data_IF_120842762126
#
_entry.id   IF_120842762126
#
_cell.length_a   1.000
_cell.length_b   1.000
_cell.length_c   1.000
_cell.angle_alpha   90.00
_cell.angle_beta   90.00
_cell.angle_gamma   90.00
#
_symmetry.space_group_name_H-M   'P 1'
#
loop_
_entity.id
_entity.type
_entity.pdbx_description
1 polymer ?
#
# COMPACT_ATOMS: atom_id res chain seq x y z
N UNK A 1 12.14 1.05 10.06
CA UNK A 1 13.04 1.66 10.43
C UNK A 1 12.99 2.80 11.28
N UNK A 2 13.65 2.73 12.50
CA UNK A 2 13.98 3.65 13.10
C UNK A 2 14.36 4.46 12.37
N UNK A 3 13.73 6.13 12.57
CA UNK A 3 14.91 7.31 11.54
C UNK A 3 16.05 7.59 12.62
N UNK A 4 17.36 8.35 11.59
CA UNK A 4 18.67 8.23 12.21
C UNK A 4 17.92 9.88 13.38
N UNK A 5 17.01 10.32 13.12
CA UNK A 5 16.99 11.92 14.33
C UNK A 5 16.21 11.09 15.23
N UNK A 6 15.68 9.45 15.09
CA UNK A 6 15.09 9.55 16.15
C UNK A 6 15.99 8.73 17.28
N UNK A 7 17.37 8.29 16.79
CA UNK A 7 18.69 7.64 17.36
C UNK A 7 19.78 9.38 18.17
N UNK A 8 19.32 10.10 17.72
CA UNK A 8 19.73 11.64 18.04
C UNK A 8 19.41 12.14 19.70
N UNK A 9 18.26 11.77 19.88
CA UNK A 9 17.52 12.08 21.08
C UNK A 9 18.11 11.10 22.39
N UNK A 10 18.94 9.52 22.40
CA UNK A 10 18.65 8.51 23.68
C UNK A 10 20.15 8.82 23.26
N UNK A 11 20.94 9.50 22.37
CA UNK A 11 22.68 9.35 21.80
C UNK A 11 22.74 10.83 23.14
N UNK A 12 22.06 12.09 22.67
CA UNK A 12 22.37 13.54 23.07
C UNK A 12 22.14 13.26 24.71
N UNK A 13 21.12 12.59 25.39
CA UNK A 13 21.04 12.39 27.06
C UNK A 13 21.66 11.28 27.31
N UNK A 14 22.61 10.32 26.24
CA UNK A 14 23.69 9.29 26.89
C UNK A 14 24.81 10.00 27.30
N UNK A 15 25.41 10.87 26.08
CA UNK A 15 26.24 12.18 26.10
C UNK A 15 26.25 13.31 27.45
N UNK A 16 24.69 13.89 27.40
CA UNK A 16 24.59 14.41 28.76
C UNK A 16 25.10 13.63 30.03
N UNK A 17 24.68 12.38 30.55
CA UNK A 17 24.83 11.78 31.17
C UNK A 17 25.98 11.30 31.63
N UNK A 18 26.90 10.92 30.41
CA UNK A 18 28.16 11.15 30.47
C UNK A 18 29.44 11.73 30.38
N UNK A 19 28.90 12.88 29.90
CA UNK A 19 29.77 14.16 30.10
C UNK A 19 29.19 14.51 32.16
N UNK A 20 28.26 14.48 32.30
CA UNK A 20 27.91 14.52 33.78
C UNK A 20 28.52 13.59 34.67
N UNK A 21 28.58 12.77 34.19
CA UNK A 21 29.44 11.39 35.11
C UNK A 21 30.93 11.58 35.10
N UNK A 22 31.61 11.95 33.86
CA UNK A 22 32.60 12.49 33.69
C UNK A 22 33.05 13.58 34.49
N UNK A 23 32.11 14.50 34.48
CA UNK A 23 32.68 15.53 35.98
C UNK A 23 32.58 15.43 36.61
N UNK A 24 31.59 14.76 37.49
CA UNK A 24 31.34 14.06 38.68
C UNK A 24 32.21 13.78 39.40
N UNK A 25 33.29 12.78 38.48
CA UNK A 25 34.85 11.99 38.87
C UNK A 25 35.83 13.06 38.61
N UNK A 26 35.85 14.48 38.23
CA UNK A 26 36.82 15.49 38.12
C UNK A 26 36.40 16.30 39.33
N UNK A 27 35.11 16.96 39.79
CA UNK A 27 34.96 17.74 40.55
C UNK A 27 35.00 17.38 42.33
N UNK A 28 35.40 16.08 42.30
CA UNK A 28 35.83 16.17 43.72
C UNK A 28 37.13 17.01 44.59
N UNK A 29 37.41 17.95 43.07
CA UNK A 29 38.77 18.72 43.81
C UNK A 29 38.65 20.60 43.80
N UNK A 30 36.87 20.67 42.95
CA UNK A 30 36.55 21.59 42.46
C UNK A 30 36.44 22.91 43.60
N UNK A 31 36.60 24.16 43.34
CA UNK A 31 36.51 25.52 44.39
C UNK A 31 34.82 25.14 44.64
N UNK A 32 34.23 25.82 45.19
CA UNK A 32 32.66 26.27 45.45
C UNK A 32 32.40 27.02 44.75
N UNK A 33 32.75 27.78 43.71
CA UNK A 33 32.59 28.54 42.92
C UNK A 33 32.27 27.92 41.31
N UNK A 34 32.89 26.77 41.25
CA UNK A 34 32.81 25.91 40.02
C UNK A 34 31.47 24.73 40.59
N UNK A 35 31.16 24.48 42.14
CA UNK A 35 29.99 23.44 41.87
C UNK A 35 28.84 24.55 42.05
N UNK A 36 28.92 25.94 41.86
CA UNK A 36 27.35 26.83 42.13
C UNK A 36 27.27 27.01 40.24
N UNK A 37 28.01 26.73 39.42
CA UNK A 37 28.15 27.37 38.13
C UNK A 37 27.46 25.90 37.52
N UNK A 38 28.32 24.28 38.46
CA UNK A 38 27.35 23.17 38.03
C UNK A 38 26.08 22.95 37.92
N UNK A 39 25.81 23.31 39.22
CA UNK A 39 24.29 23.56 39.60
C UNK A 39 23.31 24.29 38.75
N UNK A 40 23.55 25.44 38.39
CA UNK A 40 23.13 26.11 38.14
C UNK A 40 22.99 25.70 36.20
N UNK A 41 23.89 24.94 35.25
CA UNK A 41 23.81 24.67 34.33
C UNK A 41 22.34 23.37 34.48
N UNK A 42 23.09 22.40 35.34
CA UNK A 42 21.76 21.38 35.88
C UNK A 42 19.97 21.71 35.37
N UNK A 43 20.29 22.97 36.44
CA UNK A 43 18.85 23.52 36.23
C UNK A 43 18.33 23.75 34.75
N UNK A 44 19.26 24.66 33.98
CA UNK A 44 19.67 24.99 32.61
C UNK A 44 18.60 23.68 32.08
N UNK A 45 19.39 23.04 31.84
CA UNK A 45 19.05 21.93 31.12
C UNK A 45 17.82 20.87 31.79
N UNK A 46 17.24 21.07 32.75
CA UNK A 46 16.55 20.20 33.48
C UNK A 46 15.04 21.19 32.82
N UNK A 47 14.70 22.71 32.84
CA UNK A 47 14.26 23.72 32.26
C UNK A 47 14.14 23.71 30.95
N UNK A 48 15.21 23.35 29.82
CA UNK A 48 14.98 23.38 28.60
C UNK A 48 14.39 21.89 28.46
N UNK A 49 14.49 20.63 28.77
CA UNK A 49 14.15 19.34 28.67
C UNK A 49 12.43 19.36 28.93
N UNK A 50 11.97 20.35 30.03
CA UNK A 50 10.66 20.38 30.35
C UNK A 50 10.05 21.45 29.29
N UNK A 51 10.69 22.57 29.21
CA UNK A 51 10.03 23.42 28.32
C UNK A 51 9.84 22.56 26.79
N UNK A 52 10.95 21.39 26.61
CA UNK A 52 10.42 20.94 25.18
C UNK A 52 9.54 19.81 25.35
N UNK A 53 9.49 19.06 26.25
CA UNK A 53 8.13 18.44 26.70
C UNK A 53 7.04 19.24 26.96
N UNK A 54 7.06 20.49 27.37
CA UNK A 54 5.80 20.55 27.22
C UNK A 54 5.34 21.46 26.28
N UNK A 55 6.56 21.73 24.91
CA UNK A 55 6.10 22.34 23.67
C UNK A 55 5.58 21.00 23.02
N UNK A 56 6.07 19.81 23.15
CA UNK A 56 5.65 18.47 22.47
C UNK A 56 4.21 17.90 23.07
N UNK A 57 4.07 18.25 23.69
CA UNK A 57 2.13 18.01 24.57
C UNK A 57 1.58 19.36 23.49
N UNK A 58 1.86 20.93 24.00
CA UNK A 58 1.14 21.50 22.91
C UNK A 58 0.28 21.28 21.66
N UNK A 59 1.58 20.98 21.19
CA UNK A 59 1.78 20.69 19.51
C UNK A 59 1.24 19.20 19.28
N UNK A 60 1.31 18.27 20.44
CA UNK A 60 -0.15 16.90 20.19
C UNK A 60 -1.14 17.61 19.90
N UNK A 61 -1.49 18.56 21.08
CA UNK A 61 -2.90 18.96 21.19
C UNK A 61 -3.63 20.02 19.91
N UNK A 62 -2.55 20.84 19.97
CA UNK A 62 -2.57 21.48 18.40
C UNK A 62 -2.88 20.87 17.10
N UNK A 63 -2.46 19.46 17.20
CA UNK A 63 -2.53 18.66 15.91
C UNK A 63 -3.30 17.81 16.27
N UNK A 64 -5.19 17.91 17.53
CA UNK A 64 -6.12 17.38 17.12
C UNK A 64 -6.34 16.47 18.28
N UNK A 65 -5.18 16.77 19.21
CA UNK A 65 -4.66 15.63 20.18
C UNK A 65 -4.97 14.39 20.80
N UNK A 66 -4.42 13.82 21.59
CA UNK A 66 -3.67 12.07 21.64
C UNK A 66 -4.68 11.28 20.70
N UNK A 67 -5.60 11.17 20.94
CA UNK A 67 -6.78 10.30 20.29
C UNK A 67 -6.62 10.71 18.34
N UNK A 68 -6.42 11.90 18.12
CA UNK A 68 -5.80 11.55 16.52
C UNK A 68 -5.07 11.59 16.63
N UNK A 69 -3.60 11.79 17.06
CA UNK A 69 -2.24 11.56 17.40
C UNK A 69 -2.39 9.88 17.09
N UNK A 70 -2.96 8.91 18.04
CA UNK A 70 -3.30 7.48 18.27
C UNK A 70 -3.63 6.67 17.40
N UNK A 71 -4.69 7.21 16.58
CA UNK A 71 -5.66 7.20 15.21
C UNK A 71 -4.20 7.17 13.98
N UNK A 72 -3.34 7.67 14.14
CA UNK A 72 -1.96 8.21 13.11
C UNK A 72 -1.31 7.09 13.23
N UNK A 73 -1.08 6.65 14.20
CA UNK A 73 -0.16 5.73 14.89
C UNK A 73 -0.67 3.81 14.56
N UNK A 74 -2.15 4.29 14.34
CA UNK A 74 -3.00 2.73 13.81
C UNK A 74 -3.07 2.57 12.15
N UNK A 75 -2.75 3.52 11.60
CA UNK A 75 -2.58 3.92 10.05
C UNK A 75 -0.76 3.77 9.79
N UNK A 76 -0.71 2.96 8.57
CA UNK A 76 0.49 2.71 7.57
C UNK A 76 1.35 3.79 7.79
N UNK A 77 0.90 5.08 8.13
CA UNK A 77 1.53 6.35 8.20
C UNK A 77 2.10 6.80 9.39
N UNK A 78 2.03 5.35 10.28
CA UNK A 78 3.41 5.82 11.32
C UNK A 78 4.23 6.51 11.46
N UNK A 79 5.17 6.44 10.78
CA UNK A 79 6.80 6.59 9.91
C UNK A 79 6.27 8.56 9.32
N UNK A 80 4.94 9.22 9.40
CA UNK A 80 4.60 10.54 9.83
C UNK A 80 4.84 11.50 10.78
N UNK A 81 4.82 10.37 11.95
CA UNK A 81 4.29 11.16 13.06
C UNK A 81 6.02 12.39 13.24
N UNK A 82 5.61 13.22 13.37
CA UNK A 82 6.81 14.77 13.58
C UNK A 82 7.09 14.70 14.98
N UNK A 83 6.69 14.04 15.67
CA UNK A 83 7.43 14.05 16.81
C UNK A 83 7.72 12.96 17.36
N UNK A 84 9.44 13.16 17.34
CA UNK A 84 10.14 11.90 17.51
C UNK A 84 9.79 11.05 19.53
N UNK A 85 9.55 12.03 20.29
CA UNK A 85 9.53 12.09 21.67
C UNK A 85 7.71 10.93 21.98
N UNK A 86 6.97 11.60 21.10
CA UNK A 86 6.01 10.72 20.97
C UNK A 86 5.74 9.84 20.16
N UNK A 87 6.45 9.24 19.34
CA UNK A 87 6.16 8.19 18.65
C UNK A 87 6.65 6.72 19.32
N UNK A 88 7.60 6.96 20.43
CA UNK A 88 8.27 5.94 21.25
C UNK A 88 7.21 5.84 22.41
N UNK A 89 6.71 6.71 22.90
CA UNK A 89 6.23 6.58 24.24
C UNK A 89 4.60 6.68 23.83
N UNK A 90 4.19 7.15 23.00
CA UNK A 90 2.75 6.90 22.18
C UNK A 90 2.32 5.19 21.98
N UNK A 91 3.77 4.86 20.93
CA UNK A 91 4.06 3.51 21.05
C UNK A 91 3.84 2.59 22.05
N UNK A 92 4.56 2.77 22.75
CA UNK A 92 4.46 1.87 24.38
C UNK A 92 2.74 1.74 25.19
N UNK A 93 2.79 2.95 25.08
CA UNK A 93 1.48 3.01 25.60
C UNK A 93 0.25 2.56 24.87
N UNK A 94 0.35 2.85 23.71
CA UNK A 94 -1.04 2.02 22.81
C UNK A 94 -0.50 0.33 22.58
N UNK A 95 0.36 0.20 22.45
CA UNK A 95 0.98 -1.51 22.91
C UNK A 95 0.86 -1.76 24.09
N UNK A 96 0.23 -0.90 25.27
CA UNK A 96 0.45 -1.91 26.55
C UNK A 96 -1.32 -1.69 26.59
N UNK A 97 -2.19 -0.48 25.82
CA UNK A 97 -3.27 -0.43 26.28
C UNK A 97 -3.85 -1.34 25.17
N UNK A 98 -3.89 -1.97 24.23
CA UNK A 98 -4.48 -2.92 23.07
C UNK A 98 -4.98 -3.98 24.28
N UNK A 99 -6.15 -4.12 23.64
CA UNK A 99 -6.87 -4.93 24.04
C UNK A 99 -6.47 -6.49 23.64
N UNK A 100 -5.68 -7.41 23.70
CA UNK A 100 -5.19 -8.50 22.92
C UNK A 100 -6.90 -9.58 22.96
N UNK A 101 -7.54 -9.51 21.69
CA UNK A 101 -8.33 -10.44 21.17
C UNK A 101 -8.02 -11.88 21.84
N UNK A 102 -8.12 -12.39 22.78
CA UNK A 102 -8.00 -13.98 23.52
C UNK A 102 -9.04 -14.43 22.42
N UNK A 103 -8.70 -15.26 21.84
CA UNK A 103 -9.76 -16.29 21.08
C UNK A 103 -10.54 -17.24 22.08
N UNK A 104 -11.39 -16.84 22.94
CA UNK A 104 -12.25 -17.92 23.47
C UNK A 104 -12.89 -18.71 22.97
N UNK A 105 -13.61 -20.10 23.67
CA UNK A 105 -14.38 -20.79 23.30
C UNK A 105 -16.08 -20.32 22.83
N UNK A 106 -16.35 -18.97 23.57
CA UNK A 106 -17.51 -18.31 23.18
C UNK A 106 -16.93 -17.84 21.38
N UNK A 107 -16.40 -17.04 21.63
CA UNK A 107 -15.90 -16.34 20.38
C UNK A 107 -15.61 -17.34 19.38
N UNK A 108 -14.88 -18.80 18.90
CA UNK A 108 -14.92 -19.80 18.53
C UNK A 108 -16.53 -19.99 17.74
N UNK A 109 -17.38 -20.05 19.03
CA UNK A 109 -18.56 -20.51 18.50
C UNK A 109 -19.99 -19.38 18.01
N UNK A 110 -19.43 -18.00 18.21
CA UNK A 110 -19.87 -17.34 17.41
C UNK A 110 -19.36 -17.34 15.87
N UNK A 111 -18.33 -17.66 15.65
CA UNK A 111 -17.68 -17.53 14.42
C UNK A 111 -18.21 -18.95 13.80
N UNK A 112 -18.05 -19.92 14.38
CA UNK A 112 -18.83 -21.27 13.85
C UNK A 112 -20.49 -20.97 13.65
N UNK A 113 -21.25 -20.21 14.21
CA UNK A 113 -22.43 -20.15 14.03
C UNK A 113 -22.94 -19.09 13.12
N UNK A 114 -21.88 -17.79 12.34
CA UNK A 114 -21.88 -17.12 11.30
C UNK A 114 -21.54 -17.40 10.10
N UNK A 115 -20.34 -18.35 10.14
CA UNK A 115 -20.12 -19.50 8.79
C UNK A 115 -21.16 -20.55 8.91
N UNK A 116 -22.16 -20.86 9.51
CA UNK A 116 -23.25 -22.11 9.30
C UNK A 116 -24.37 -20.83 8.56
N UNK A 117 -24.51 -20.04 8.88
CA UNK A 117 -25.63 -19.11 8.00
C UNK A 117 -24.69 -18.28 7.28
N UNK A 118 -23.67 -18.29 6.15
CA UNK A 118 -23.14 -17.68 5.36
C UNK A 118 -24.06 -18.68 3.94
N UNK A 119 -24.30 -18.12 2.98
CA UNK A 119 -24.60 -18.81 1.73
C UNK A 119 -24.18 -19.71 1.83
N UNK A 120 -24.38 -21.27 1.15
CA UNK A 120 -23.11 -22.16 0.28
C UNK A 120 -22.47 -21.87 -0.38
N UNK A 121 -21.66 -21.75 -0.76
CA UNK A 121 -20.53 -21.87 -1.97
C UNK A 121 -21.06 -22.69 -2.81
N UNK A 122 -22.08 -21.92 -3.59
CA UNK A 122 -22.40 -22.98 -5.00
C UNK A 122 -20.93 -22.74 -6.03
N UNK A 123 -20.39 -24.22 -6.59
CA UNK A 123 -19.48 -24.35 -7.26
C UNK A 123 -19.79 -23.78 -8.88
N UNK A 124 -19.42 -22.89 -9.85
CA UNK A 124 -19.34 -22.16 -11.20
C UNK A 124 -19.62 -23.90 -11.93
N UNK A 125 -20.96 -23.57 -12.44
CA UNK A 125 -20.87 -25.14 -13.38
C UNK A 125 -19.56 -25.27 -13.82
N UNK A 126 -19.73 -26.79 -14.10
CA UNK A 126 -18.59 -27.30 -14.84
C UNK A 126 -18.07 -26.66 -16.30
N UNK A 127 -18.81 -26.28 -16.65
CA UNK A 127 -18.77 -25.42 -18.13
C UNK A 127 -17.69 -24.52 -18.05
N UNK A 128 -16.83 -24.01 -16.93
CA UNK A 128 -16.30 -22.98 -16.91
C UNK A 128 -14.80 -23.61 -16.91
N UNK A 129 -14.09 -23.59 -18.39
CA UNK A 129 -13.22 -24.21 -18.43
C UNK A 129 -12.09 -24.14 -16.96
N UNK A 130 -11.19 -24.95 -16.85
CA UNK A 130 -10.44 -24.65 -15.36
C UNK A 130 -9.50 -23.95 -16.01
N UNK A 131 -8.70 -22.95 -15.57
CA UNK A 131 -7.01 -22.22 -16.39
C UNK A 131 -6.26 -22.72 -15.02
N UNK A 132 -4.99 -22.79 -15.81
CA UNK A 132 -3.82 -23.49 -15.42
C UNK A 132 -3.00 -22.32 -15.30
N UNK A 133 -3.25 -21.19 -15.41
CA UNK A 133 -2.52 -19.99 -15.52
C UNK A 133 -3.69 -18.68 -14.52
N UNK A 134 -3.25 -18.13 -13.30
CA UNK A 134 -3.81 -17.04 -13.11
C UNK A 134 -2.87 -15.85 -12.62
N UNK A 135 -3.12 -14.73 -13.53
CA UNK A 135 -2.84 -13.51 -13.63
C UNK A 135 -3.70 -12.25 -12.45
N UNK A 136 -2.68 -12.02 -11.75
CA UNK A 136 -3.59 -10.80 -10.69
C UNK A 136 -3.03 -9.67 -10.83
N UNK A 137 -3.77 -8.68 -11.25
CA UNK A 137 -3.08 -7.17 -11.77
C UNK A 137 -3.56 -6.04 -10.43
N UNK A 138 -2.53 -5.84 -9.50
CA UNK A 138 -3.36 -4.70 -8.36
C UNK A 138 -2.69 -3.74 -8.84
N UNK A 139 -3.85 -2.46 -9.55
CA UNK A 139 -4.01 -1.26 -10.17
C UNK A 139 -3.70 -0.53 -8.92
N UNK A 140 -2.51 0.30 -8.65
CA UNK A 140 -2.61 1.61 -7.39
C UNK A 140 -3.60 2.31 -7.93
N UNK A 141 -4.64 2.74 -6.87
CA UNK A 141 -5.78 3.42 -7.01
C UNK A 141 -6.36 3.81 -8.34
N UNK A 142 -6.61 2.62 -9.34
CA UNK A 142 -7.25 2.58 -9.99
C UNK A 142 -9.19 2.46 -10.09
N UNK A 143 -9.64 3.79 -9.69
CA UNK A 143 -11.06 3.65 -9.60
C UNK A 143 -12.16 3.58 -10.92
N UNK A 144 -13.21 3.02 -10.77
CA UNK A 144 -14.45 2.67 -11.79
C UNK A 144 -14.82 3.69 -13.02
N UNK A 145 -14.75 4.87 -12.56
CA UNK A 145 -15.36 6.32 -13.18
C UNK A 145 -14.24 6.43 -14.37
N UNK A 146 -13.14 6.08 -14.00
CA UNK A 146 -12.22 6.38 -15.17
C UNK A 146 -12.00 5.50 -16.56
N UNK A 147 -13.11 4.07 -16.23
CA UNK A 147 -12.78 3.35 -17.20
C UNK A 147 -14.13 3.95 -17.91
N UNK A 148 -13.79 3.38 -19.39
CA UNK A 148 -15.57 3.90 -20.46
C UNK A 148 -15.69 5.59 -20.21
N UNK A 149 -14.50 6.45 -19.91
CA UNK A 149 -14.97 7.61 -19.21
C UNK A 149 -13.91 8.12 -20.39
N UNK A 150 -14.51 9.22 -21.18
CA UNK A 150 -14.15 10.50 -22.53
C UNK A 150 -14.59 11.70 -21.63
N UNK A 151 -13.16 12.68 -21.88
CA UNK A 151 -13.35 13.80 -21.12
C UNK A 151 -12.87 14.65 -22.60
N UNK A 152 -13.23 15.64 -22.80
CA UNK A 152 -12.53 16.34 -24.00
C UNK A 152 -12.36 15.54 -25.22
N UNK A 153 -13.37 14.63 -25.24
CA UNK A 153 -13.12 13.17 -26.43
C UNK A 153 -12.22 12.58 -26.52
N UNK A 154 -11.34 12.58 -25.72
CA UNK A 154 -10.40 12.02 -25.04
C UNK A 154 -10.33 10.83 -23.94
N UNK A 155 -10.15 9.39 -24.47
CA UNK A 155 -10.15 8.24 -23.24
C UNK A 155 -9.70 8.32 -22.55
N UNK A 156 -10.16 8.04 -21.26
CA UNK A 156 -9.05 8.01 -20.35
C UNK A 156 -8.24 6.62 -20.05
N UNK A 157 -8.81 5.68 -20.44
CA UNK A 157 -8.49 4.24 -20.13
C UNK A 157 -8.72 3.47 -21.30
N UNK A 158 -8.11 3.65 -22.67
CA UNK A 158 -8.07 3.05 -24.08
C UNK A 158 -8.31 1.53 -24.34
N UNK A 159 -7.05 1.32 -23.80
CA UNK A 159 -6.88 -0.15 -23.42
C UNK A 159 -7.78 -1.02 -22.96
N UNK A 160 -7.78 -0.69 -21.28
CA UNK A 160 -8.81 -0.93 -20.73
C UNK A 160 -10.06 -1.53 -21.23
N UNK A 161 -10.68 0.06 -21.95
CA UNK A 161 -11.99 0.10 -22.87
C UNK A 161 -11.84 -0.55 -23.41
N UNK A 162 -10.81 -1.16 -24.35
CA UNK A 162 -10.97 -2.02 -25.74
C UNK A 162 -10.86 -3.51 -25.22
N UNK A 163 -10.12 -4.19 -23.64
CA UNK A 163 -9.97 -4.93 -23.38
C UNK A 163 -11.18 -5.43 -23.43
N UNK A 164 -12.48 -4.47 -21.95
CA UNK A 164 -13.48 -4.67 -21.45
C UNK A 164 -14.40 -4.74 -22.89
N UNK A 165 -14.79 -4.69 -23.57
CA UNK A 165 -15.06 -4.81 -24.84
C UNK A 165 -15.00 -6.28 -25.62
N UNK A 166 -14.20 -6.89 -25.23
CA UNK A 166 -14.01 -8.55 -25.69
C UNK A 166 -15.14 -9.19 -24.90
N UNK A 167 -16.05 -10.07 -25.42
CA UNK A 167 -16.81 -10.93 -25.45
C UNK A 167 -16.70 -11.99 -24.09
N UNK A 168 -15.44 -11.93 -23.88
CA UNK A 168 -14.64 -12.63 -23.02
C UNK A 168 -14.32 -12.11 -21.90
N UNK A 169 -14.81 -11.20 -21.69
CA UNK A 169 -14.02 -10.08 -20.32
C UNK A 169 -15.22 -10.20 -19.42
N UNK A 170 -15.46 -10.40 -18.36
CA UNK A 170 -16.14 -9.76 -17.25
C UNK A 170 -15.91 -8.71 -16.31
N UNK A 171 -16.38 -7.23 -16.39
CA UNK A 171 -16.44 -6.31 -15.85
C UNK A 171 -17.34 -6.00 -14.99
N UNK A 172 -17.21 -5.69 -13.16
CA UNK A 172 -17.61 -5.54 -12.40
C UNK A 172 -17.16 -4.09 -12.13
N UNK A 173 -17.92 -2.77 -12.42
CA UNK A 173 -18.02 -1.63 -12.60
C UNK A 173 -18.09 -1.06 -11.00
N UNK A 174 -19.09 -1.54 -9.93
CA UNK A 174 -19.32 -1.24 -8.54
C UNK A 174 -18.92 -1.88 -7.77
N UNK A 175 -17.98 -2.18 -7.60
CA UNK A 175 -17.29 -2.56 -6.42
C UNK A 175 -16.77 -1.49 -5.55
N UNK A 176 -17.70 -1.75 -4.16
CA UNK A 176 -16.99 -0.68 -3.24
C UNK A 176 -15.57 -1.35 -2.37
N UNK A 177 -14.97 -0.30 -2.84
CA UNK A 177 -12.97 -1.03 -1.69
C UNK A 177 -13.64 -1.74 -0.29
N UNK A 178 -13.16 -2.27 0.08
CA UNK A 178 -13.05 -2.83 1.66
C UNK A 178 -11.66 -2.49 2.38
N UNK A 179 -11.02 -1.94 2.13
CA UNK A 179 -9.95 -1.75 2.57
C UNK A 179 -10.01 -0.55 3.54
N UNK A 180 -8.96 -0.65 4.53
CA UNK A 180 -8.54 0.24 5.83
C UNK A 180 -7.17 1.02 5.92
N UNK A 181 -6.51 1.15 7.19
CA UNK A 181 -5.31 1.41 6.73
C UNK A 181 -4.41 1.04 5.87
N UNK A 182 -4.34 -0.41 5.47
CA UNK A 182 -3.58 -0.78 5.16
C UNK A 182 -3.37 -0.22 3.42
N UNK A 183 -4.43 0.11 3.05
CA UNK A 183 -4.90 0.71 1.41
C UNK A 183 -4.02 -0.40 0.58
N UNK A 184 -2.81 -0.31 -0.36
CA UNK A 184 -2.79 -1.41 -1.18
C UNK A 184 -2.61 -2.97 -0.67
N UNK A 185 -1.85 -2.94 0.63
CA UNK A 185 -1.82 -4.53 1.13
C UNK A 185 -2.89 -4.93 1.41
N UNK A 186 -3.45 -4.21 2.05
CA UNK A 186 -4.83 -4.48 3.00
C UNK A 186 -5.88 -5.06 1.06
N UNK A 187 -5.52 -4.15 -0.03
CA UNK A 187 -6.60 -5.19 -1.22
C UNK A 187 -5.88 -5.96 -1.70
N UNK A 188 -4.40 -6.55 -1.06
CA UNK A 188 -3.61 -7.85 -1.41
C UNK A 188 -4.43 -8.78 -0.85
N UNK A 189 -4.54 -8.50 0.79
CA UNK A 189 -5.44 -9.35 1.59
C UNK A 189 -6.70 -10.05 1.05
N UNK A 190 -7.40 -9.29 0.41
CA UNK A 190 -9.08 -9.25 0.51
C UNK A 190 -8.81 -9.62 -1.19
N UNK A 191 -7.79 -10.09 -1.93
CA UNK A 191 -7.99 -10.82 -3.41
C UNK A 191 -7.41 -12.19 -2.96
N UNK A 192 -6.31 -12.35 -2.43
CA UNK A 192 -5.45 -13.40 -1.98
C UNK A 192 -6.15 -13.90 -0.79
N UNK A 193 -6.81 -14.10 -0.11
CA UNK A 193 -7.01 -14.82 1.05
C UNK A 193 -8.91 -15.08 1.31
N UNK A 194 -9.46 -13.88 0.44
CA UNK A 194 -10.52 -13.27 1.25
C UNK A 194 -10.97 -13.17 2.50
N UNK A 195 -10.26 -12.53 3.26
CA UNK A 195 -10.32 -11.79 4.44
C UNK A 195 -10.74 -10.48 4.80
N UNK A 196 -10.92 -9.72 5.27
CA UNK A 196 -11.41 -8.44 5.57
C UNK A 196 -10.07 -7.85 6.57
N UNK A 197 -9.79 -6.80 6.02
CA UNK A 197 -8.74 -5.80 6.74
C UNK A 197 -8.85 -5.85 7.92
N UNK A 198 -8.06 -5.17 8.92
CA UNK A 198 -8.50 -4.92 10.30
C UNK A 198 -8.89 -3.78 10.36
N UNK A 199 -9.99 -3.15 11.33
CA UNK A 199 -10.83 -2.20 11.46
C UNK A 199 -9.94 -1.02 12.06
N UNK A 200 -8.58 -1.12 12.62
CA UNK A 200 -7.44 -0.48 12.69
C UNK A 200 -6.46 -0.67 12.65
N UNK A 201 -5.17 0.05 11.92
CA UNK A 201 -4.61 -0.40 12.16
C UNK A 201 -3.87 -1.22 10.34
N UNK A 202 -2.77 -1.77 10.41
CA UNK A 202 -2.29 -3.02 9.00
C UNK A 202 -1.63 -4.19 9.55
N UNK A 203 -2.63 -5.15 8.95
CA UNK A 203 -2.16 -6.66 9.05
C UNK A 203 -0.80 -6.64 8.29
N UNK A 204 -0.20 -6.12 8.01
CA UNK A 204 0.89 -6.57 7.22
C UNK A 204 2.29 -6.03 8.25
N UNK A 205 1.52 -5.29 8.93
CA UNK A 205 2.51 -4.39 10.05
C UNK A 205 2.57 -5.47 11.63
N UNK A 206 0.89 -5.56 11.84
CA UNK A 206 0.82 -6.23 13.15
C UNK A 206 1.09 -7.57 13.19
N UNK A 207 0.78 -8.33 12.23
CA UNK A 207 0.61 -9.50 12.12
C UNK A 207 0.95 -10.29 11.09
N UNK A 208 2.31 -9.92 10.50
CA UNK A 208 2.75 -10.24 9.29
C UNK A 208 3.56 -11.43 9.09
N UNK A 209 3.71 -12.11 10.12
CA UNK A 209 3.98 -13.96 10.62
C UNK A 209 2.59 -14.93 11.09
N UNK A 210 2.09 -14.40 10.39
CA UNK A 210 0.28 -14.68 10.64
C UNK A 210 0.36 -16.06 9.41
N UNK A 211 -0.27 -17.43 9.91
CA UNK A 211 -0.19 -17.99 8.36
C UNK A 211 -1.78 -17.85 7.78
N UNK A 212 -1.78 -16.91 6.92
CA UNK A 212 -2.95 -17.03 6.37
C UNK A 212 -3.70 -18.26 5.20
N UNK A 213 -4.65 -18.53 5.35
CA UNK A 213 -5.16 -19.20 3.82
C UNK A 213 -4.98 -18.21 2.71
N UNK A 214 -4.76 -18.65 1.98
CA UNK A 214 -4.67 -18.45 0.43
C UNK A 214 -4.97 -18.66 -0.70
N UNK A 215 -5.29 -18.11 -2.22
CA UNK A 215 -5.42 -18.36 -2.91
C UNK A 215 -4.34 -19.46 -3.47
N UNK A 216 -3.00 -18.82 -3.70
CA UNK A 216 -1.96 -19.61 -4.02
C UNK A 216 -1.59 -20.88 -3.36
N UNK A 217 -1.85 -20.40 -2.15
CA UNK A 217 -1.93 -21.88 -1.54
C UNK A 217 -2.86 -23.26 -1.60
N UNK A 218 -3.89 -22.72 -1.84
CA UNK A 218 -5.02 -23.53 -2.63
C UNK A 218 -4.95 -24.04 -3.37
N UNK A 219 -4.39 -22.99 -5.18
CA UNK A 219 -4.26 -23.48 -6.16
C UNK A 219 -3.10 -24.80 -6.45
N UNK A 220 -1.88 -24.56 -5.36
CA UNK A 220 -0.74 -25.52 -5.22
C UNK A 220 -1.30 -26.77 -4.39
N UNK A 221 -2.37 -26.74 -4.04
CA UNK A 221 -3.04 -28.21 -3.37
C UNK A 221 -3.76 -28.93 -4.73
N UNK A 222 -3.75 -28.06 -5.59
CA UNK A 222 -4.98 -28.94 -6.51
C UNK A 222 -3.66 -29.19 -7.94
N UNK A 223 -2.56 -28.05 -7.93
CA UNK A 223 -1.11 -27.99 -8.88
C UNK A 223 0.00 -28.10 -7.72
N UNK A 224 0.29 -29.22 -7.64
CA UNK A 224 1.60 -29.49 -6.60
C UNK A 224 2.84 -28.97 -7.67
N UNK A 225 2.65 -28.60 -8.90
CA UNK A 225 4.11 -27.89 -9.63
C UNK A 225 3.73 -26.39 -10.02
N UNK A 226 2.52 -26.05 -9.06
CA UNK A 226 2.56 -24.26 -9.59
C UNK A 226 3.97 -23.50 -9.23
N UNK A 227 4.29 -22.61 -10.34
CA UNK A 227 5.05 -21.52 -10.00
C UNK A 227 4.59 -20.31 -9.81
N UNK A 228 4.56 -19.51 -8.63
CA UNK A 228 4.29 -18.31 -8.22
C UNK A 228 5.34 -16.85 -8.21
N UNK A 229 4.87 -16.17 -8.85
CA UNK A 229 5.96 -14.80 -8.59
C UNK A 229 4.83 -13.64 -8.08
N UNK A 230 5.62 -12.58 -7.50
CA UNK A 230 5.26 -10.89 -7.35
C UNK A 230 6.22 -10.72 -7.96
N UNK A 231 5.91 -9.71 -8.44
CA UNK A 231 6.58 -8.24 -9.28
C UNK A 231 5.52 -6.97 -8.98
N UNK A 232 6.75 -6.34 -7.89
CA UNK A 232 6.35 -4.92 -7.79
C UNK A 232 7.37 -3.77 -7.71
N UNK A 233 7.24 -2.47 -7.96
CA UNK A 233 8.14 -1.70 -8.01
C UNK A 233 9.02 -1.57 -6.28
N UNK A 234 7.83 -1.59 -5.79
CA UNK A 234 8.47 -1.56 -4.37
C UNK A 234 9.64 -2.13 -3.84
N UNK A 235 10.27 -1.65 -2.43
CA UNK A 235 11.43 -2.31 -1.70
C UNK A 235 10.57 -3.42 -1.19
N UNK A 236 11.33 -4.44 -0.64
CA UNK A 236 10.90 -6.03 0.25
C UNK A 236 9.77 -5.31 1.17
N UNK A 237 11.05 -4.47 2.00
CA UNK A 237 10.54 -3.84 3.29
C UNK A 237 9.11 -2.67 3.26
N UNK A 238 8.28 -2.24 2.12
CA UNK A 238 7.02 -1.68 2.01
C UNK A 238 6.33 -2.40 2.26
N UNK A 239 5.58 -2.48 3.38
CA UNK A 239 4.58 -3.25 3.98
C UNK A 239 4.48 -4.76 4.38
N UNK A 240 5.99 -4.74 4.64
CA UNK A 240 6.76 -6.18 4.95
C UNK A 240 5.74 -6.98 3.64
N UNK A 241 6.29 -6.42 2.56
CA UNK A 241 5.71 -7.33 1.49
C UNK A 241 5.99 -8.78 0.84
N UNK A 242 7.82 -8.75 1.62
CA UNK A 242 8.17 -9.90 1.00
C UNK A 242 7.61 -10.95 2.07
N UNK A 243 7.48 -10.70 3.20
CA UNK A 243 7.20 -11.49 4.78
C UNK A 243 5.73 -11.96 4.05
N UNK A 244 4.80 -11.17 3.79
CA UNK A 244 3.76 -11.51 3.41
C UNK A 244 3.02 -12.52 2.36
N UNK A 245 4.02 -11.40 1.28
CA UNK A 245 4.15 -12.78 0.08
C UNK A 245 4.54 -14.05 -0.08
N UNK A 246 5.54 -14.25 1.08
CA UNK A 246 6.22 -15.74 1.23
C UNK A 246 4.78 -16.35 2.15
N UNK A 247 4.15 -15.65 3.13
CA UNK A 247 3.30 -16.29 3.78
C UNK A 247 1.90 -16.12 3.09
N UNK A 248 1.47 -16.07 2.13
CA UNK A 248 0.48 -16.35 0.96
C UNK A 248 0.84 -17.34 0.31
N UNK A 249 2.32 -18.06 -0.02
CA UNK A 249 2.64 -19.37 -0.39
C UNK A 249 3.39 -19.00 -1.76
N UNK A 250 4.03 -17.25 -1.94
CA UNK A 250 4.33 -16.63 -3.64
C UNK A 250 5.60 -17.29 -3.48
N UNK A 251 6.86 -17.93 -4.20
CA UNK A 251 7.84 -18.64 -3.99
C UNK A 251 8.75 -18.00 -4.50
N UNK A 252 8.23 -16.63 -5.86
CA UNK A 252 9.56 -15.98 -6.32
C UNK A 252 8.65 -14.67 -6.36
N UNK A 253 10.08 -13.48 -5.92
CA UNK A 253 9.65 -12.12 -5.54
C UNK A 253 10.69 -11.02 -6.35
N UNK A 254 9.98 -10.24 -7.44
CA UNK A 254 11.17 -9.16 -8.24
C UNK A 254 10.31 -7.68 -7.58
N UNK A 255 11.99 -7.63 -6.58
CA UNK A 255 11.40 -6.29 -6.13
C UNK A 255 12.07 -5.08 -6.79
N UNK A 256 12.04 -3.60 -6.28
CA UNK A 256 12.79 -2.73 -7.23
C UNK A 256 14.35 -2.70 -7.33
N UNK A 257 15.05 -3.34 -7.11
CA UNK A 257 16.50 -3.80 -7.44
C UNK A 257 16.89 -4.59 -8.54
N UNK A 258 15.59 -5.53 -9.07
CA UNK A 258 15.07 -6.37 -9.96
C UNK A 258 15.05 -5.72 -11.52
N UNK A 259 14.64 -3.99 -11.25
CA UNK A 259 13.89 -3.04 -12.52
C UNK A 259 15.11 -2.44 -12.66
N UNK A 260 15.43 -2.37 -13.74
CA UNK A 260 16.06 -0.65 -14.49
C UNK A 260 14.95 0.39 -14.11
N UNK A 261 15.44 1.31 -13.04
CA UNK A 261 14.58 2.88 -12.91
C UNK A 261 14.65 4.11 -13.78
N UNK A 262 14.48 3.69 -14.88
CA UNK A 262 14.65 4.80 -16.62
C UNK A 262 13.81 5.65 -16.61
N UNK A 263 12.43 5.27 -16.00
CA UNK A 263 10.50 6.73 -15.99
C UNK A 263 10.80 6.31 -14.46
N UNK A 264 11.15 7.80 -14.29
CA UNK A 264 11.10 8.19 -13.07
C UNK A 264 9.74 8.82 -12.81
N UNK A 265 8.41 8.47 -11.83
CA UNK A 265 7.36 8.42 -11.30
C UNK A 265 6.99 8.79 -9.87
N UNK A 266 5.71 9.52 -9.59
CA UNK A 266 5.36 10.09 -8.65
C UNK A 266 6.67 10.73 -7.39
N UNK A 267 5.78 10.87 -6.38
CA UNK A 267 6.95 12.05 -5.62
C UNK A 267 7.98 11.22 -5.15
N UNK A 268 8.16 10.30 -5.16
CA UNK A 268 9.23 9.22 -4.40
C UNK A 268 10.02 8.84 -5.37
N UNK A 269 9.81 8.75 -7.05
CA UNK A 269 10.59 8.37 -8.22
C UNK A 269 10.76 7.54 -8.58
N UNK A 270 9.93 6.44 -8.32
CA UNK A 270 10.10 4.82 -8.27
C UNK A 270 9.92 4.67 -9.54
N UNK A 271 10.06 3.54 -10.66
CA UNK A 271 9.69 3.18 -11.97
C UNK A 271 8.41 3.11 -12.19
N UNK A 272 8.33 4.27 -13.30
CA UNK A 272 6.81 4.37 -13.64
C UNK A 272 6.30 2.68 -14.49
N UNK A 273 4.98 2.78 -14.62
CA UNK A 273 3.94 1.63 -15.00
C UNK A 273 4.25 1.15 -16.46
N UNK A 274 4.57 2.27 -17.27
CA UNK A 274 4.88 2.08 -18.26
C UNK A 274 6.17 1.10 -19.17
N UNK A 275 7.34 1.80 -18.43
CA UNK A 275 8.72 0.83 -18.16
C UNK A 275 8.37 -0.31 -17.52
N UNK A 276 7.97 -0.08 -16.38
CA UNK A 276 7.66 -1.56 -15.76
C UNK A 276 6.89 -2.68 -16.12
N UNK A 277 6.19 -2.92 -17.10
CA UNK A 277 5.33 -3.45 -17.94
C UNK A 277 6.32 -4.26 -19.14
N UNK A 278 6.94 -2.74 -19.56
CA UNK A 278 8.12 -3.12 -20.84
C UNK A 278 9.19 -4.36 -19.97
N UNK A 279 9.52 -4.25 -19.09
CA UNK A 279 10.64 -5.11 -18.42
C UNK A 279 9.66 -6.06 -17.89
N UNK A 280 8.61 -6.26 -17.12
CA UNK A 280 7.53 -7.38 -17.08
C UNK A 280 7.86 -8.82 -18.39
N UNK A 281 7.62 -7.54 -19.60
CA UNK A 281 7.50 -8.51 -21.02
C UNK A 281 8.58 -9.19 -21.35
N UNK A 282 9.68 -8.24 -21.16
CA UNK A 282 10.84 -8.72 -21.78
C UNK A 282 11.65 -10.15 -20.71
N UNK A 283 11.31 -10.01 -19.37
CA UNK A 283 11.84 -11.15 -18.47
C UNK A 283 10.39 -12.21 -18.87
N UNK A 284 9.28 -12.24 -19.06
CA UNK A 284 8.38 -13.65 -19.53
C UNK A 284 9.06 -13.72 -21.08
N UNK A 285 9.59 -13.30 -21.83
CA UNK A 285 10.07 -13.55 -23.51
C UNK A 285 11.24 -14.30 -22.78
N UNK A 286 12.50 -13.69 -22.11
CA UNK A 286 13.63 -14.56 -21.94
C UNK A 286 13.25 -15.74 -21.04
N UNK A 287 12.06 -16.04 -20.87
CA UNK A 287 11.65 -17.63 -20.38
C UNK A 287 12.06 -17.64 -18.70
N UNK A 288 11.91 -19.03 -18.02
CA UNK A 288 11.71 -19.34 -16.99
C UNK A 288 10.89 -18.66 -15.99
N UNK A 289 9.99 -17.89 -16.76
CA UNK A 289 8.74 -17.07 -15.67
C UNK A 289 7.99 -17.31 -16.42
N UNK A 290 6.58 -17.68 -15.70
CA UNK A 290 5.07 -18.83 -16.21
C UNK A 290 5.71 -19.55 -17.61
N UNK A 291 6.46 -20.46 -17.20
CA UNK A 291 6.11 -22.02 -18.02
C UNK A 291 5.49 -22.36 -18.95
N UNK A 292 5.40 -22.18 -19.89
CA UNK A 292 3.97 -22.87 -20.87
C UNK A 292 3.91 -24.36 -20.29
N UNK A 293 2.61 -25.07 -20.19
CA UNK A 293 2.23 -26.20 -19.89
C UNK A 293 2.54 -26.83 -18.26
N UNK A 294 2.94 -25.62 -17.53
CA UNK A 294 2.92 -25.89 -16.23
C UNK A 294 1.75 -24.93 -15.98
N UNK A 295 1.34 -25.04 -14.77
CA UNK A 295 0.41 -24.18 -13.43
C UNK A 295 1.26 -22.92 -13.10
N UNK A 296 0.67 -21.21 -13.06
CA UNK A 296 1.42 -20.45 -12.95
C UNK A 296 0.33 -19.22 -11.80
N UNK A 297 0.77 -19.25 -11.48
CA UNK A 297 0.52 -17.64 -10.67
C UNK A 297 1.53 -15.99 -10.54
N UNK A 298 0.97 -15.21 -11.20
CA UNK A 298 1.70 -14.06 -11.26
C UNK A 298 0.79 -13.35 -10.96
N UNK A 299 1.08 -12.61 -9.40
CA UNK A 299 0.83 -11.28 -9.33
C UNK A 299 1.73 -10.00 -9.73
N UNK A 300 1.13 -8.87 -9.88
CA UNK A 300 1.28 -7.43 -10.04
C UNK A 300 1.08 -6.29 -9.64
N UNK A 301 1.72 -5.60 -9.00
CA UNK A 301 1.49 -4.92 -7.97
C UNK A 301 1.80 -3.02 -8.85
N UNK A 302 1.39 -2.30 -9.48
CA UNK A 302 1.84 -0.95 -10.15
C UNK A 302 1.85 -0.09 -8.63
N UNK A 303 2.42 1.03 -9.25
CA UNK A 303 2.59 2.03 -8.90
C UNK A 303 2.29 3.32 -8.80
N UNK A 304 2.16 3.90 -10.36
CA UNK A 304 1.97 5.24 -10.88
C UNK A 304 0.79 5.92 -10.21
N UNK A 305 -0.12 5.10 -10.30
CA UNK A 305 -1.64 6.21 -9.76
C UNK A 305 -1.35 6.22 -8.20
N UNK A 306 -0.58 6.34 -7.46
CA UNK A 306 0.02 6.12 -6.15
C UNK A 306 -0.08 8.53 -5.70
N UNK A 307 -1.06 8.52 -5.08
CA UNK A 307 -1.36 10.30 -4.94
C UNK A 307 0.29 10.51 -4.44
N UNK A 308 0.32 12.16 -5.21
CA UNK A 308 0.02 13.24 -5.25
C UNK A 308 -0.04 13.11 -6.40
N UNK A 309 -0.01 11.74 -7.75
CA UNK A 309 0.19 11.35 -9.01
C UNK A 309 0.74 12.48 -9.79
N UNK A 310 2.13 12.65 -9.75
CA UNK A 310 3.64 13.16 -10.14
C UNK A 310 3.64 12.90 -11.24
N UNK A 311 3.72 12.87 -12.50
CA UNK A 311 4.07 12.49 -14.10
C UNK A 311 4.64 13.57 -14.60
N UNK A 312 6.21 12.92 -14.67
CA UNK A 312 7.09 14.24 -15.68
C UNK A 312 6.10 14.68 -16.87
N UNK A 313 6.41 16.03 -17.54
CA UNK A 313 5.67 15.61 -19.12
C UNK A 313 6.01 15.29 -20.22
N UNK A 314 6.99 14.96 -20.20
CA UNK A 314 7.52 13.89 -21.25
C UNK A 314 6.65 12.36 -21.31
N UNK A 315 6.38 12.23 -20.39
CA UNK A 315 5.40 11.13 -20.07
C UNK A 315 4.16 11.15 -20.32
N UNK A 316 3.54 12.40 -20.07
CA UNK A 316 2.13 12.67 -20.42
C UNK A 316 1.52 12.06 -21.46
N UNK A 317 0.47 11.49 -21.93
CA UNK A 317 0.11 11.18 -23.62
C UNK A 317 -1.05 11.88 -23.64
N UNK A 318 -1.98 12.58 -22.29
CA UNK A 318 -2.75 13.45 -22.86
C UNK A 318 -3.15 14.68 -21.81
N UNK A 319 -3.69 15.23 -22.27
CA UNK A 319 -3.62 16.92 -21.72
C UNK A 319 -5.28 17.29 -22.03
N UNK A 320 -5.55 18.11 -20.83
CA UNK A 320 -6.82 18.73 -20.45
C UNK A 320 -6.91 20.40 -20.78
N UNK A 321 -7.71 20.45 -21.45
CA UNK A 321 -7.57 22.02 -21.45
C UNK A 321 -8.94 22.90 -20.78
N UNK A 322 -9.77 22.11 -20.10
CA UNK A 322 -10.62 22.90 -18.79
C UNK A 322 -10.08 22.99 -17.51
N UNK A 323 -10.90 23.66 -17.16
CA UNK A 323 -10.45 24.53 -15.87
C UNK A 323 -11.09 23.01 -14.42
N UNK A 324 -10.38 22.13 -14.69
CA UNK A 324 -10.35 20.90 -13.71
C UNK A 324 -9.81 21.18 -12.65
N UNK A 325 -10.23 20.63 -11.44
CA UNK A 325 -9.59 20.13 -10.26
C UNK A 325 -7.83 20.11 -10.79
N UNK A 326 -6.86 20.58 -9.94
CA UNK A 326 -5.41 20.17 -10.49
C UNK A 326 -5.47 18.30 -10.13
N UNK A 327 -5.79 18.11 -8.93
CA UNK A 327 -5.89 16.47 -8.49
C UNK A 327 -6.45 15.61 -9.24
N UNK A 328 -7.53 16.11 -9.65
CA UNK A 328 -8.69 15.38 -10.87
C UNK A 328 -8.22 15.27 -12.10
N UNK A 329 -7.30 16.41 -13.02
CA UNK A 329 -6.70 16.28 -13.99
C UNK A 329 -5.35 15.39 -13.88
N UNK A 330 -4.51 15.61 -12.50
CA UNK A 330 -3.56 14.83 -12.47
C UNK A 330 -3.53 13.15 -12.41
N UNK A 331 -4.72 13.10 -12.15
CA UNK A 331 -5.06 11.83 -11.90
C UNK A 331 -5.94 11.09 -13.26
N UNK A 332 -6.47 11.77 -13.55
CA UNK A 332 -7.10 11.57 -15.02
C UNK A 332 -5.78 11.30 -16.13
N UNK A 333 -4.70 11.72 -15.96
CA UNK A 333 -3.25 11.61 -16.59
C UNK A 333 -2.52 10.66 -16.13
N UNK A 334 -2.60 10.59 -15.04
CA UNK A 334 -1.66 9.03 -14.13
C UNK A 334 -2.57 7.71 -14.78
N UNK A 335 -3.70 7.79 -14.46
CA UNK A 335 -4.89 6.73 -15.49
C UNK A 335 -4.40 5.58 -16.77
N UNK A 336 -4.65 7.56 -17.39
CA UNK A 336 -4.26 7.11 -19.02
C UNK A 336 -2.24 6.68 -19.22
N UNK A 337 -1.56 6.91 -17.95
CA UNK A 337 -0.10 6.12 -18.51
C UNK A 337 -0.37 5.34 -17.97
N UNK A 338 -1.02 4.44 -16.48
CA UNK A 338 -0.86 3.45 -16.05
C UNK A 338 -1.64 2.18 -17.49
N UNK A 339 -3.11 2.56 -17.91
CA UNK A 339 -3.48 2.32 -18.85
C UNK A 339 -2.57 1.54 -20.52
N UNK A 340 -1.60 2.90 -20.63
CA UNK A 340 -1.08 2.44 -21.17
C UNK A 340 -0.12 1.35 -21.08
N UNK A 341 0.84 1.54 -19.85
CA UNK A 341 1.55 0.70 -19.68
C UNK A 341 0.75 -1.13 -19.34
N UNK A 342 -0.46 -1.18 -18.92
CA UNK A 342 -1.55 -2.17 -19.04
C UNK A 342 -1.84 -3.36 -20.35
N UNK A 343 -1.89 -2.24 -21.17
CA UNK A 343 -2.08 -1.98 -22.98
C UNK A 343 -0.80 -3.20 -23.12
N UNK A 344 0.08 -2.72 -23.02
CA UNK A 344 1.51 -3.21 -23.41
C UNK A 344 1.76 -4.56 -22.89
N UNK A 345 1.47 -4.97 -21.29
CA UNK A 345 1.32 -6.65 -20.38
C UNK A 345 0.52 -7.08 -21.25
N UNK A 346 -0.95 -6.77 -22.03
CA UNK A 346 -2.18 -7.30 -22.11
C UNK A 346 -1.83 -8.30 -23.41
N UNK A 347 -1.89 -6.86 -24.23
CA UNK A 347 -1.33 -7.32 -25.76
C UNK A 347 -0.10 -8.26 -25.51
N UNK A 348 0.29 -8.13 -25.36
CA UNK A 348 1.54 -9.57 -24.81
C UNK A 348 1.14 -10.89 -24.63
N UNK A 349 0.31 -10.68 -23.28
CA UNK A 349 -0.32 -11.85 -22.77
C UNK A 349 -1.18 -12.56 -23.91
N UNK A 350 -2.13 -12.05 -24.27
CA UNK A 350 -2.86 -12.58 -25.55
C UNK A 350 -2.21 -12.67 -26.71
N UNK A 351 -0.57 -11.93 -26.42
CA UNK A 351 -0.27 -12.68 -28.57
C UNK A 351 0.54 -14.35 -27.84
N UNK A 352 0.51 -14.97 -26.51
CA UNK A 352 1.13 -16.23 -25.71
C UNK A 352 0.16 -16.95 -26.28
N UNK A 353 0.70 -17.90 -27.00
CA UNK A 353 0.34 -19.67 -27.62
C UNK A 353 -0.85 -19.80 -26.16
N UNK A 354 -0.62 -20.06 -25.26
CA UNK A 354 -1.43 -20.65 -24.06
C UNK A 354 -2.16 -19.81 -23.41
N UNK A 355 -2.51 -18.56 -24.63
CA UNK A 355 -3.68 -17.25 -23.92
C UNK A 355 -4.46 -17.44 -23.23
N UNK A 356 -5.26 -18.97 -24.04
CA UNK A 356 -6.41 -19.54 -23.54
C UNK A 356 -6.38 -20.33 -22.03
N UNK A 357 -5.29 -20.63 -21.70
CA UNK A 357 -5.16 -21.34 -20.20
C UNK A 357 -5.08 -20.16 -19.31
N UNK A 358 -5.53 -19.13 -19.52
CA UNK A 358 -5.10 -17.84 -18.51
C UNK A 358 -6.37 -17.65 -18.15
N UNK A 359 -6.56 -16.98 -16.58
CA UNK A 359 -7.65 -16.25 -16.21
C UNK A 359 -6.99 -14.84 -15.56
N UNK A 360 -6.97 -14.12 -16.24
CA UNK A 360 -6.24 -12.48 -15.85
C UNK A 360 -7.06 -12.08 -15.54
N UNK A 361 -7.03 -10.97 -14.21
CA UNK A 361 -7.73 -10.63 -13.26
C UNK A 361 -6.84 -9.60 -12.81
N UNK A 362 -7.74 -8.32 -13.72
CA UNK A 362 -7.27 -6.94 -13.08
C UNK A 362 -7.89 -5.70 -12.01
N UNK A 363 -7.54 -5.64 -11.40
CA UNK A 363 -8.41 -4.72 -9.73
C UNK A 363 -8.06 -3.41 -9.23
N UNK A 364 -8.63 -2.55 -9.27
CA UNK A 364 -8.01 -1.19 -8.72
C UNK A 364 -8.22 -1.64 -6.84
N UNK A 365 -6.94 -1.28 -7.02
CA UNK A 365 -6.48 -1.87 -5.03
C UNK A 365 -7.41 -1.09 -4.01
N UNK A 366 -7.51 0.35 -4.17
CA UNK A 366 -8.17 1.10 -2.99
C UNK A 366 -8.62 2.29 -4.15
N UNK A 367 -9.37 3.44 -3.70
CA UNK A 367 -9.75 4.53 -4.36
C UNK A 367 -8.40 5.32 -4.20
N UNK A 368 -8.46 6.28 -5.06
CA UNK A 368 -7.25 7.20 -5.42
C UNK A 368 -7.87 8.56 -4.88
N UNK A 369 -8.79 9.37 -5.28
CA UNK A 369 -9.05 10.46 -4.55
C UNK A 369 -8.95 10.58 -3.10
N UNK A 370 -9.34 10.05 -1.89
CA UNK A 370 -9.34 9.72 -0.62
C UNK A 370 -10.40 11.21 -0.39
N UNK A 371 -9.42 11.67 0.82
CA UNK A 371 -9.52 13.22 1.21
C UNK A 371 -10.01 14.30 -0.08
N UNK A 372 -9.85 14.53 -1.45
CA UNK A 372 -10.26 15.23 -2.23
C UNK A 372 -11.44 15.07 -2.69
N UNK A 373 -11.83 13.67 -2.45
CA UNK A 373 -13.18 13.66 -3.62
C UNK A 373 -13.80 14.30 -3.26
N UNK A 374 -14.78 14.72 -2.00
CA UNK A 374 -15.59 15.14 -2.02
C UNK A 374 -15.36 16.63 -2.41
N UNK A 375 -14.14 17.55 -2.38
CA UNK A 375 -14.41 18.91 -2.97
C UNK A 375 -14.11 18.88 -4.40
N UNK A 376 -13.48 17.51 -5.25
CA UNK A 376 -13.56 17.38 -6.53
C UNK A 376 -15.00 17.51 -7.14
N UNK A 377 -15.76 16.39 -6.69
CA UNK A 377 -17.02 15.90 -6.43
C UNK A 377 -18.03 17.19 -6.53
N UNK A 378 -17.89 18.43 -5.78
CA UNK A 378 -18.58 19.89 -5.53
C UNK A 378 -18.04 20.52 -7.01
N UNK A 379 -17.21 20.13 -7.60
CA UNK A 379 -16.57 21.58 -8.21
C UNK A 379 -17.85 21.21 -9.47
N UNK A 380 -18.20 22.15 -9.93
CA UNK A 380 -18.68 21.82 -11.65
C UNK A 380 -18.52 21.12 -12.79
N UNK A 381 -17.06 21.56 -12.80
CA UNK A 381 -16.13 20.81 -14.15
C UNK A 381 -15.98 19.19 -13.76
N UNK A 382 -16.22 18.78 -12.39
CA UNK A 382 -16.33 17.57 -12.14
C UNK A 382 -17.78 16.82 -12.55
N UNK A 383 -18.53 17.49 -12.16
CA UNK A 383 -19.94 17.48 -12.42
C UNK A 383 -20.38 15.69 -13.61
N UNK A 384 -20.91 14.73 -13.27
CA UNK A 384 -21.21 14.08 -13.84
C UNK A 384 -20.01 12.82 -14.95
N UNK A 385 -18.33 13.59 -14.57
CA UNK A 385 -17.33 12.75 -14.54
C UNK A 385 -17.03 11.93 -13.09
N UNK A 386 -16.82 12.44 -12.20
CA UNK A 386 -15.94 11.56 -10.98
C UNK A 386 -17.77 11.07 -10.36
N UNK A 387 -17.65 9.63 -9.94
CA UNK A 387 -18.42 9.45 -8.48
C UNK A 387 -17.93 10.22 -7.53
N UNK A 388 -19.06 10.01 -6.66
CA UNK A 388 -19.33 10.25 -5.37
C UNK A 388 -18.80 8.54 -4.48
N UNK A 389 -19.11 7.89 -5.16
CA UNK A 389 -18.79 6.24 -4.80
C UNK A 389 -17.48 5.84 -5.02
N UNK A 390 -16.85 5.21 -4.17
CA UNK A 390 -15.33 4.88 -3.89
C UNK A 390 -15.24 3.39 -4.59
N UNK A 391 -15.81 3.13 -6.08
CA UNK A 391 -16.01 2.04 -6.53
C UNK A 391 -14.65 2.17 -7.38
N UNK A 392 -14.10 1.00 -7.02
CA UNK A 392 -12.93 0.29 -8.05
C UNK A 392 -13.30 -0.79 -9.19
N UNK A 393 -12.68 -0.81 -10.52
CA UNK A 393 -12.91 -1.63 -11.33
C UNK A 393 -12.53 -2.98 -10.65
N UNK A 394 -13.40 -4.13 -11.20
CA UNK A 394 -12.62 -5.72 -11.11
C UNK A 394 -13.00 -6.49 -12.69
N UNK A 395 -12.32 -6.34 -13.25
CA UNK A 395 -12.16 -7.05 -14.63
C UNK A 395 -11.32 -8.27 -14.61
N UNK A 396 -12.16 -9.67 -15.12
CA UNK A 396 -11.69 -10.95 -15.38
C UNK A 396 -11.76 -11.26 -17.03
#
# INVERSE_FOLDING_TARGET
SMRWIDALLPLSTLICIYSLHKRKNRGAEASGRERGAYALRIKQYALTTLAAFLLSVILIFAKGGPEKAFNNLDNANMYTCKVPMYTIFGNLIHETNQQKTVFTPKIKAEIDNWMKHQPAYQPLADSIARKKTLVVIFCESLESWEINRKVEGKEITPNLNRYIADSHTLYAPHVLTQVKGGRSIDGQLLVSTGLLPLMSGCYAMQFPFTHYPSLVKAMKEEHPDLSSYLMTVDKPITWNQSVVAENFGISQMFFNDQWVNDEKVGSRKKLGDVSFMKQIVAKLKKGGIMKKGKSNYLQIVTYSGHNPFVLPDNLKRIHFKGDYPEKMRDFMIMANYTDHGLGILLDYLKSRPDYKDMMIVIIGDHEGLAADRKPICESPAAKGIVSDKQFTPFIV
#
